data_IF_092539179235
#
_entry.id   IF_092539179235
#
_cell.length_a   1.000
_cell.length_b   1.000
_cell.length_c   1.000
_cell.angle_alpha   90.00
_cell.angle_beta   90.00
_cell.angle_gamma   90.00
#
_symmetry.space_group_name_H-M   'P 1'
#
loop_
_entity.id
_entity.type
_entity.pdbx_description
1 polymer ?
#
# COMPACT_ATOMS: atom_id res chain seq x y z
N UNK A 1 14.29 -12.62 -13.89
CA UNK A 1 13.27 -12.22 -12.82
C UNK A 1 13.03 -11.30 -13.01
N UNK A 2 11.62 -10.85 -12.97
CA UNK A 2 10.62 -9.30 -13.02
C UNK A 2 11.83 -8.33 -12.42
N UNK A 3 12.16 -7.55 -12.42
CA UNK A 3 12.00 -5.68 -11.90
C UNK A 3 11.30 -4.87 -11.56
N UNK A 4 10.04 -5.29 -11.43
CA UNK A 4 8.75 -4.39 -11.89
C UNK A 4 8.24 -4.64 -10.54
N UNK A 5 8.09 -2.94 -9.91
CA UNK A 5 7.31 -2.37 -8.82
C UNK A 5 5.89 -2.07 -8.76
N UNK A 6 5.05 -2.59 -7.84
CA UNK A 6 3.80 -1.60 -7.64
C UNK A 6 3.73 -0.34 -6.99
N UNK A 7 3.74 0.40 -6.82
CA UNK A 7 2.89 1.83 -6.03
C UNK A 7 2.29 1.57 -5.73
N UNK A 8 1.12 1.60 -4.75
CA UNK A 8 -0.39 1.80 -4.96
C UNK A 8 -0.86 3.03 -3.47
N UNK A 9 -1.11 3.83 -4.17
CA UNK A 9 -1.45 5.23 -3.80
C UNK A 9 -0.34 6.28 -4.34
N UNK A 10 0.06 6.00 -5.55
CA UNK A 10 1.36 6.34 -6.18
C UNK A 10 1.26 7.96 -6.40
N UNK A 11 0.06 8.53 -6.15
CA UNK A 11 -0.19 10.19 -5.99
C UNK A 11 -0.50 11.03 -5.16
N UNK A 12 -0.27 10.00 -3.50
CA UNK A 12 0.41 10.56 -2.56
C UNK A 12 1.52 10.78 -2.13
N UNK A 13 2.21 11.63 -1.22
CA UNK A 13 3.33 12.03 -0.91
C UNK A 13 4.11 11.38 -0.82
N UNK A 14 4.38 10.33 0.00
CA UNK A 14 5.11 8.93 0.32
C UNK A 14 5.24 8.00 -1.34
N UNK A 15 3.95 7.82 -1.57
CA UNK A 15 3.94 7.08 -3.20
C UNK A 15 4.78 7.39 -4.35
N UNK A 16 4.33 9.12 -4.29
CA UNK A 16 4.78 10.00 -5.73
C UNK A 16 6.77 9.59 -5.45
N UNK A 17 6.83 10.22 -4.15
CA UNK A 17 8.61 10.56 -3.70
C UNK A 17 8.91 8.49 -3.90
N UNK A 18 8.38 7.77 -3.53
CA UNK A 18 8.83 6.03 -3.86
C UNK A 18 9.41 6.06 -5.23
N UNK A 19 8.40 5.93 -6.29
CA UNK A 19 8.13 6.02 -7.12
C UNK A 19 9.11 6.70 -8.08
N UNK A 20 9.29 7.83 -7.87
CA UNK A 20 10.50 8.96 -8.59
C UNK A 20 12.01 8.19 -7.81
N UNK A 21 11.99 7.83 -6.55
CA UNK A 21 13.22 7.00 -6.11
C UNK A 21 13.49 5.47 -7.27
N UNK A 22 12.68 4.97 -6.96
CA UNK A 22 12.39 3.39 -7.85
C UNK A 22 12.70 4.27 -9.17
N UNK A 23 12.23 4.68 -10.32
CA UNK A 23 12.72 5.56 -11.07
C UNK A 23 14.25 6.10 -11.54
N UNK A 24 14.47 6.66 -10.46
CA UNK A 24 16.31 7.16 -10.52
C UNK A 24 16.97 6.14 -10.07
N UNK A 25 16.21 4.68 -9.85
CA UNK A 25 17.45 3.56 -9.59
C UNK A 25 17.09 2.36 -10.50
N UNK A 26 16.64 3.06 -11.83
CA UNK A 26 16.55 2.23 -13.09
C UNK A 26 15.42 1.07 -12.46
N UNK A 27 14.57 1.50 -11.48
CA UNK A 27 13.48 0.02 -11.96
C UNK A 27 12.39 0.34 -12.40
N UNK A 28 11.89 -0.69 -13.40
CA UNK A 28 10.90 -0.71 -13.85
C UNK A 28 9.26 -0.32 -12.66
N UNK A 29 8.86 1.00 -12.68
CA UNK A 29 7.47 1.08 -11.75
C UNK A 29 6.44 1.11 -12.65
N UNK A 30 5.10 0.75 -11.62
CA UNK A 30 3.79 0.41 -12.19
C UNK A 30 3.18 1.30 -11.09
N UNK A 31 2.31 2.37 -11.87
CA UNK A 31 1.19 2.68 -10.55
C UNK A 31 0.48 2.80 -10.52
N UNK A 32 -0.21 2.82 -9.42
CA UNK A 32 -1.69 2.47 -9.11
C UNK A 32 -2.11 4.01 -8.01
N UNK A 33 -3.03 4.88 -8.62
CA UNK A 33 -3.56 5.44 -8.28
C UNK A 33 -5.25 5.88 -8.77
N UNK A 34 -6.31 5.89 -7.53
CA UNK A 34 -7.70 6.71 -8.00
C UNK A 34 -8.27 8.17 -8.96
N UNK A 35 -6.90 8.96 -9.12
CA UNK A 35 -7.77 10.12 -9.90
C UNK A 35 -6.17 10.00 -11.14
N UNK A 36 -7.28 9.58 -12.10
CA UNK A 36 -6.49 9.52 -13.39
C UNK A 36 -5.71 10.52 -13.81
N UNK A 37 -6.20 11.95 -13.71
CA UNK A 37 -5.29 13.29 -14.24
C UNK A 37 -3.95 13.17 -13.14
N UNK A 38 -3.86 12.77 -12.17
CA UNK A 38 -2.42 12.82 -11.36
C UNK A 38 -1.29 11.51 -11.27
N UNK A 39 -2.32 10.44 -11.55
CA UNK A 39 -1.59 9.19 -11.95
C UNK A 39 -0.99 9.32 -13.23
N UNK A 40 -2.08 9.94 -14.28
CA UNK A 40 -1.63 10.29 -15.53
C UNK A 40 -0.21 11.10 -15.67
N UNK A 41 -0.25 12.01 -15.31
CA UNK A 41 0.87 13.04 -15.19
C UNK A 41 2.21 12.81 -14.78
N UNK A 42 2.09 11.78 -13.59
CA UNK A 42 3.12 11.08 -12.67
C UNK A 42 3.59 9.97 -13.41
N UNK A 43 2.63 9.70 -14.39
CA UNK A 43 3.36 8.40 -15.30
C UNK A 43 4.31 8.95 -16.34
N UNK A 44 3.87 9.94 -17.06
CA UNK A 44 4.51 10.98 -17.74
C UNK A 44 5.73 11.12 -17.42
N UNK A 45 5.99 12.09 -16.60
CA UNK A 45 6.65 12.40 -15.96
C UNK A 45 8.03 11.35 -15.89
N UNK A 46 7.91 10.34 -15.30
CA UNK A 46 8.39 9.29 -14.98
C UNK A 46 8.61 8.12 -16.14
N UNK A 47 8.12 8.13 -17.42
CA UNK A 47 8.16 7.46 -18.62
C UNK A 47 7.74 6.05 -18.11
N UNK A 48 6.58 6.01 -17.35
CA UNK A 48 6.35 4.72 -16.76
C UNK A 48 4.46 4.27 -16.56
N UNK A 49 3.88 2.92 -16.90
CA UNK A 49 2.77 2.27 -16.86
C UNK A 49 2.05 2.60 -15.79
N UNK A 50 0.41 2.87 -15.82
CA UNK A 50 -0.18 3.01 -14.70
C UNK A 50 -1.47 2.43 -15.05
N UNK A 51 -1.88 2.34 -14.19
CA UNK A 51 -3.28 1.97 -13.55
C UNK A 51 -4.28 2.82 -12.65
N UNK A 52 -5.69 2.90 -13.17
CA UNK A 52 -6.43 4.03 -12.88
C UNK A 52 -7.50 2.98 -11.75
N UNK A 53 -7.26 2.71 -10.79
CA UNK A 53 -8.25 1.95 -10.02
C UNK A 53 -8.32 2.96 -8.14
N UNK A 54 -9.56 2.11 -7.60
CA UNK A 54 -9.69 2.53 -6.32
C UNK A 54 -9.89 1.08 -5.77
N UNK A 55 -8.96 1.20 -4.79
CA UNK A 55 -8.71 -0.29 -3.89
C UNK A 55 -10.11 -0.78 -3.06
N UNK A 56 -10.68 -0.05 -3.04
CA UNK A 56 -12.34 0.00 -1.69
C UNK A 56 -13.02 -0.62 -3.25
N UNK A 57 -13.03 0.02 -4.51
CA UNK A 57 -13.36 -1.23 -5.50
C UNK A 57 -13.57 -2.58 -5.91
N UNK A 58 -15.19 -3.30 -5.97
CA UNK A 58 -14.72 -4.72 -6.14
C UNK A 58 -13.98 -4.71 -7.79
N UNK A 59 -13.40 -6.06 -7.57
CA UNK A 59 -12.56 -6.82 -9.04
C UNK A 59 -11.08 -5.57 -8.99
N UNK A 60 -10.99 -4.67 -7.94
CA UNK A 60 -9.59 -3.68 -7.88
C UNK A 60 -8.22 -4.57 -8.66
N UNK A 61 -8.23 -5.68 -8.13
CA UNK A 61 -7.08 -6.75 -7.67
C UNK A 61 -6.90 -7.29 -9.60
N UNK A 62 -7.85 -7.47 -9.81
CA UNK A 62 -8.03 -8.35 -11.24
C UNK A 62 -7.89 -7.77 -12.61
N UNK A 63 -7.87 -5.96 -12.03
CA UNK A 63 -8.00 -5.21 -12.92
C UNK A 63 -6.95 -4.30 -13.14
N UNK A 64 -5.69 -4.25 -11.83
CA UNK A 64 -4.59 -4.01 -12.36
C UNK A 64 -3.76 -5.47 -12.52
N UNK A 65 -3.90 -6.90 -12.17
CA UNK A 65 -3.35 -7.66 -12.74
C UNK A 65 -3.34 -7.90 -14.04
N UNK A 66 -4.65 -7.87 -14.81
CA UNK A 66 -4.92 -7.36 -16.11
C UNK A 66 -4.00 -6.41 -16.83
N UNK A 67 -2.80 -5.56 -16.33
CA UNK A 67 -2.42 -4.76 -16.72
C UNK A 67 -0.92 -5.24 -16.48
N UNK A 68 -0.84 -5.61 -15.34
CA UNK A 68 0.46 -6.29 -14.92
C UNK A 68 0.57 -7.33 -13.82
N UNK A 69 1.10 -8.30 -14.58
CA UNK A 69 0.81 -9.83 -13.50
C UNK A 69 2.08 -10.27 -12.74
N UNK A 70 3.17 -9.97 -13.52
CA UNK A 70 4.48 -10.19 -13.49
C UNK A 70 5.13 -9.33 -12.52
N UNK A 71 5.63 -8.97 -11.24
CA UNK A 71 6.26 -8.20 -10.34
C UNK A 71 7.14 -8.45 -9.56
N UNK A 72 7.82 -7.89 -8.62
CA UNK A 72 8.96 -8.12 -7.72
C UNK A 72 8.55 -7.39 -6.30
N UNK A 73 8.04 -6.53 -6.20
CA UNK A 73 7.64 -5.62 -5.29
C UNK A 73 6.51 -5.04 -4.88
N UNK A 74 5.51 -4.76 -3.77
CA UNK A 74 4.24 -3.62 -3.71
C UNK A 74 4.94 -3.01 -2.74
N UNK A 75 4.38 -2.13 -2.93
CA UNK A 75 4.35 -0.32 -1.43
C UNK A 75 3.38 -0.47 -1.82
N UNK A 76 2.45 -0.44 -0.32
CA UNK A 76 1.22 -0.55 -0.32
C UNK A 76 1.49 1.13 0.62
N UNK A 77 1.01 2.23 -0.52
CA UNK A 77 1.38 3.54 0.06
C UNK A 77 -0.39 3.88 0.38
N UNK A 78 -1.72 3.59 -0.02
CA UNK A 78 -2.69 3.90 0.45
C UNK A 78 -3.11 4.18 1.94
N UNK A 79 -3.79 4.87 2.19
CA UNK A 79 -4.21 5.43 3.57
C UNK A 79 -4.94 6.88 3.54
N UNK A 80 -6.18 7.61 4.53
CA UNK A 80 -6.39 8.32 5.43
C UNK A 80 -6.25 8.52 6.72
N UNK A 81 -6.23 9.88 6.94
CA UNK A 81 -6.67 9.85 8.69
C UNK A 81 -7.51 10.64 8.88
N UNK A 82 -8.32 9.85 9.67
CA UNK A 82 -9.69 10.39 10.12
C UNK A 82 -9.78 10.73 11.59
N UNK A 83 -9.59 11.99 11.88
CA UNK A 83 -9.44 12.11 13.50
C UNK A 83 -10.79 12.56 13.86
N UNK A 84 -11.11 11.68 14.96
CA UNK A 84 -12.31 11.82 16.14
C UNK A 84 -12.01 11.77 16.97
N UNK A 85 -12.99 12.36 18.44
CA UNK A 85 -12.89 11.88 19.63
C UNK A 85 -13.87 10.69 19.67
N UNK A 86 -13.35 9.61 20.45
CA UNK A 86 -13.83 8.69 20.68
C UNK A 86 -15.29 8.71 20.58
N UNK A 87 -15.89 9.31 21.53
CA UNK A 87 -17.54 9.92 21.88
C UNK A 87 -18.35 9.97 20.53
N UNK A 88 -17.53 10.32 18.99
CA UNK A 88 -18.06 10.66 17.98
C UNK A 88 -17.93 9.60 16.82
N UNK A 89 -17.03 8.61 17.47
CA UNK A 89 -16.80 7.21 16.28
C UNK A 89 -17.82 6.26 16.24
N UNK A 90 -18.08 6.13 14.81
CA UNK A 90 -19.09 4.61 14.41
C UNK A 90 -18.28 3.57 14.23
N UNK A 91 -18.56 2.43 14.45
CA UNK A 91 -18.39 1.23 13.95
C UNK A 91 -17.94 1.35 12.28
N UNK A 92 -18.58 1.95 11.62
CA UNK A 92 -18.47 2.45 10.41
C UNK A 92 -17.57 2.75 10.07
N UNK A 93 -16.65 4.32 10.85
CA UNK A 93 -15.59 4.46 10.52
C UNK A 93 -14.53 3.45 11.02
N UNK A 94 -14.67 2.62 11.43
CA UNK A 94 -13.66 1.74 11.78
C UNK A 94 -13.54 0.67 10.63
N UNK A 95 -14.63 0.14 9.96
CA UNK A 95 -14.70 -0.45 9.13
C UNK A 95 -14.47 -0.14 7.69
N UNK A 96 -14.69 1.38 7.28
CA UNK A 96 -13.71 2.12 5.99
C UNK A 96 -12.15 2.33 6.44
N UNK A 97 -12.19 2.45 7.63
CA UNK A 97 -10.83 2.38 7.48
C UNK A 97 -9.83 1.13 7.56
N UNK A 98 -10.70 0.49 8.33
CA UNK A 98 -10.04 -1.03 8.09
C UNK A 98 -9.86 -1.86 6.71
N UNK A 99 -11.19 -1.45 6.24
CA UNK A 99 -11.45 -1.59 4.54
C UNK A 99 -10.06 -1.13 3.74
N UNK A 100 -9.57 0.26 3.99
CA UNK A 100 -8.99 0.77 3.03
C UNK A 100 -7.70 0.48 3.13
N UNK A 101 -7.17 0.12 4.84
CA UNK A 101 -5.33 0.46 4.96
C UNK A 101 -5.21 -0.87 4.99
N UNK A 102 -6.08 -1.85 5.64
CA UNK A 102 -5.59 -3.58 5.75
C UNK A 102 -6.22 -4.35 4.69
N UNK A 103 -7.70 -4.67 4.43
CA UNK A 103 -8.18 -5.42 3.66
C UNK A 103 -7.78 -5.38 2.48
N UNK A 104 -7.75 -4.31 1.98
CA UNK A 104 -7.41 -4.02 0.42
C UNK A 104 -6.20 -4.15 0.45
N UNK A 105 -5.13 -3.93 0.93
CA UNK A 105 -3.33 -4.96 1.19
C UNK A 105 -3.63 -5.97 1.01
N UNK A 106 -4.16 -6.94 2.01
CA UNK A 106 -4.60 -8.48 1.86
C UNK A 106 -4.83 -8.95 0.69
N UNK A 107 -6.02 -8.28 0.12
CA UNK A 107 -6.64 -8.79 -1.18
C UNK A 107 -5.30 -8.76 -1.96
N UNK A 108 -4.44 -7.50 -2.60
CA UNK A 108 -3.56 -7.07 -3.49
C UNK A 108 -2.84 -8.18 -3.26
N UNK A 109 -2.07 -8.46 -1.89
CA UNK A 109 -0.59 -9.49 -1.39
C UNK A 109 -1.16 -11.02 -1.96
N UNK A 110 -2.40 -11.03 -1.51
CA UNK A 110 -3.14 -12.75 -2.09
C UNK A 110 -2.94 -12.66 -3.65
N UNK A 111 -3.77 -11.30 -3.99
CA UNK A 111 -3.26 -11.90 -5.62
C UNK A 111 -1.58 -11.77 -6.27
N UNK A 112 -0.58 -11.36 -5.56
CA UNK A 112 0.46 -11.31 -6.02
C UNK A 112 1.46 -12.33 -5.73
N UNK A 113 0.73 -12.70 -4.50
CA UNK A 113 1.71 -13.74 -3.65
C UNK A 113 2.71 -14.60 -4.40
N UNK A 114 2.05 -16.06 -6.00
CA UNK A 114 2.81 -16.24 -6.26
C UNK A 114 4.24 -15.76 -7.41
N UNK A 115 3.41 -14.65 -8.01
CA UNK A 115 5.08 -13.54 -8.34
C UNK A 115 5.70 -13.17 -7.59
N UNK A 116 5.19 -12.52 -6.70
CA UNK A 116 6.13 -12.17 -5.31
C UNK A 116 7.05 -13.32 -4.65
N UNK A 117 6.73 -14.33 -4.59
CA UNK A 117 7.34 -15.88 -4.46
C UNK A 117 9.01 -16.28 -5.19
N UNK A 118 8.47 -16.44 -6.73
CA UNK A 118 9.27 -16.84 -8.10
C UNK A 118 10.18 -15.87 -8.00
N UNK A 119 9.84 -14.07 -7.68
CA UNK A 119 10.80 -13.30 -8.01
C UNK A 119 11.48 -12.87 -6.81
N UNK A 120 11.44 -14.05 -5.57
CA UNK A 120 11.79 -13.40 -4.91
C UNK A 120 11.87 -12.15 -4.05
N UNK A 121 10.46 -11.62 -3.62
CA UNK A 121 10.17 -10.15 -4.00
C UNK A 121 10.07 -9.39 -2.72
N UNK A 122 9.35 -8.34 -2.16
CA UNK A 122 9.09 -7.62 -1.28
C UNK A 122 7.83 -6.71 -1.17
N UNK A 123 7.67 -7.05 -0.13
CA UNK A 123 5.91 -6.30 0.09
C UNK A 123 6.70 -4.62 1.45
N UNK A 124 6.20 -3.88 0.91
CA UNK A 124 6.14 -2.58 1.92
C UNK A 124 5.46 -1.84 2.09
N UNK A 125 4.49 -2.09 3.98
CA UNK A 125 3.03 -1.38 3.95
C UNK A 125 3.43 -0.54 5.16
N UNK A 126 2.39 0.84 5.23
CA UNK A 126 2.67 1.76 5.79
C UNK A 126 1.74 1.82 7.50
N UNK A 127 2.51 1.91 8.42
CA UNK A 127 2.34 2.15 9.84
C UNK A 127 2.10 3.56 9.96
N UNK A 128 2.13 3.97 11.07
CA UNK A 128 2.36 5.48 12.32
C UNK A 128 3.08 5.28 13.36
N UNK A 129 3.59 6.12 13.70
CA UNK A 129 4.17 5.96 14.98
C UNK A 129 2.74 6.21 16.63
N UNK A 130 1.60 7.20 15.30
CA UNK A 130 0.69 6.83 16.90
C UNK A 130 -0.06 5.38 17.08
N UNK A 131 0.12 4.26 16.32
CA UNK A 131 0.02 2.73 16.67
C UNK A 131 0.64 2.49 18.22
N UNK A 132 1.66 3.06 18.19
CA UNK A 132 3.12 2.45 19.10
C UNK A 132 2.43 3.50 20.53
N UNK A 133 2.28 4.93 20.41
CA UNK A 133 2.54 5.66 21.12
C UNK A 133 1.08 6.79 21.76
N UNK A 134 0.24 6.45 20.40
CA UNK A 134 -0.67 7.21 20.90
C UNK A 134 -1.01 8.67 20.64
N UNK A 135 -2.04 9.14 20.21
CA UNK A 135 -2.12 10.35 19.94
C UNK A 135 -3.81 10.64 20.37
N UNK A 136 -3.76 11.90 20.90
CA UNK A 136 -5.47 12.41 21.13
C UNK A 136 -6.10 12.35 19.50
N UNK A 137 -7.28 11.83 19.85
CA UNK A 137 -8.58 11.39 18.76
C UNK A 137 -8.10 10.59 17.66
N UNK A 138 -6.73 9.85 17.87
CA UNK A 138 -6.33 8.47 17.07
C UNK A 138 -6.77 7.43 17.11
N UNK A 139 -8.26 7.44 17.76
CA UNK A 139 -8.04 5.62 18.26
C UNK A 139 -8.87 4.70 16.70
N UNK A 140 -9.66 5.48 15.71
CA UNK A 140 -9.39 4.76 14.35
C UNK A 140 -8.16 4.36 13.44
N UNK A 141 -7.10 5.02 13.43
CA UNK A 141 -6.36 5.04 12.56
C UNK A 141 -5.01 4.26 13.01
N UNK A 142 -5.10 4.54 14.92
CA UNK A 142 -3.79 3.87 15.57
C UNK A 142 -4.28 2.32 15.69
N UNK A 143 -5.60 2.17 15.59
CA UNK A 143 -5.99 0.78 15.83
C UNK A 143 -5.79 -0.08 14.95
N UNK A 144 -5.79 0.66 13.74
CA UNK A 144 -6.08 0.25 12.03
C UNK A 144 -4.47 -0.15 11.62
N UNK A 145 -3.53 0.70 12.17
CA UNK A 145 -2.28 0.84 11.55
C UNK A 145 -1.48 -0.23 12.79
N UNK A 146 -1.88 -0.52 13.73
CA UNK A 146 -1.09 -1.53 14.89
C UNK A 146 -1.95 -3.28 14.23
N UNK A 147 -3.23 -2.75 13.46
CA UNK A 147 -3.23 -4.11 12.88
C UNK A 147 -1.99 -4.41 11.39
N UNK A 148 -2.09 -3.02 10.69
CA UNK A 148 -1.23 -3.45 10.31
C UNK A 148 0.32 -4.48 10.06
N UNK A 149 1.11 -3.62 11.54
CA UNK A 149 2.04 -3.70 12.17
C UNK A 149 1.71 -5.51 12.43
N UNK A 150 0.82 -5.85 13.27
CA UNK A 150 0.50 -7.31 13.63
C UNK A 150 0.52 -7.93 12.00
N UNK A 151 0.00 -7.48 11.16
CA UNK A 151 -0.23 -8.60 9.67
C UNK A 151 0.93 -8.78 9.08
N UNK A 152 2.09 -7.50 9.17
CA UNK A 152 3.51 -7.35 8.72
C UNK A 152 3.99 -8.20 9.02
N UNK A 153 4.25 -8.71 10.65
CA UNK A 153 4.85 -9.71 11.08
C UNK A 153 4.56 -10.88 10.70
N UNK A 154 3.58 -11.37 10.93
CA UNK A 154 2.96 -12.37 10.59
C UNK A 154 3.08 -13.20 9.22
N UNK A 155 3.12 -12.19 8.28
CA UNK A 155 3.06 -12.38 6.65
C UNK A 155 5.28 -12.51 6.46
N UNK A 156 5.74 -12.10 7.12
CA UNK A 156 6.80 -12.03 6.97
C UNK A 156 7.97 -13.14 7.21
N UNK A 157 7.04 -13.80 9.12
CA UNK A 157 7.15 -15.44 8.84
C UNK A 157 6.60 -16.45 7.92
N UNK A 158 5.51 -16.38 7.84
CA UNK A 158 4.99 -16.94 6.42
C UNK A 158 5.71 -17.10 5.47
N UNK A 159 5.67 -15.90 4.91
CA UNK A 159 6.70 -15.99 3.54
C UNK A 159 8.29 -16.53 3.49
N UNK A 160 8.53 -16.44 4.45
CA UNK A 160 10.05 -16.73 4.58
C UNK A 160 10.61 -17.94 3.97
N UNK A 161 11.68 -17.93 3.47
CA UNK A 161 12.33 -16.71 2.93
C UNK A 161 12.17 -16.25 1.82
N UNK A 162 10.94 -16.51 1.21
CA UNK A 162 11.37 -16.20 -0.20
C UNK A 162 10.46 -15.01 -0.67
N UNK A 163 9.64 -14.07 0.33
CA UNK A 163 9.64 -12.57 0.04
C UNK A 163 9.71 -11.89 1.88
N UNK A 164 9.80 -10.84 1.33
CA UNK A 164 10.17 -10.27 2.54
C UNK A 164 9.24 -9.42 2.60
N UNK A 165 8.56 -9.51 4.01
CA UNK A 165 7.67 -8.04 4.36
C UNK A 165 8.29 -6.91 5.46
N UNK A 166 7.99 -5.29 5.36
CA UNK A 166 8.07 -4.73 6.33
C UNK A 166 7.12 -3.84 6.25
N UNK A 167 7.52 -3.07 7.41
CA UNK A 167 6.25 -1.74 7.84
C UNK A 167 7.45 -0.67 7.83
N UNK A 168 6.47 0.39 7.65
CA UNK A 168 7.02 1.71 8.13
C UNK A 168 6.19 2.63 8.83
N UNK A 169 6.93 2.67 10.23
CA UNK A 169 6.20 3.72 10.94
C UNK A 169 6.29 5.14 10.54
N UNK A 170 5.96 6.18 9.92
CA UNK A 170 6.27 7.32 9.57
C UNK A 170 5.45 8.39 11.38
N UNK A 171 6.64 9.41 11.48
CA UNK A 171 5.67 10.40 12.30
C UNK A 171 4.71 11.38 11.60
N UNK A 172 5.44 13.21 11.84
CA UNK A 172 4.62 13.63 10.73
C UNK A 172 5.46 13.90 9.45
N UNK A 173 4.88 13.61 8.59
CA UNK A 173 5.70 13.65 7.22
C UNK A 173 4.74 14.90 6.25
#
# INVERSE_FOLDING_TARGET
MSEKYLVVGATGSIGSNLAEQLYAAGKEVHLIGRDEERTKSLSEKLNCKYTVSDVLENGFVEKIKSEIDDIKGIAYCVGSIDLKPLRMVSEQDFTKCMKLNLYSAVDLIKGYQESLKKNKGSIVLFSTVAAQRGFTNHAIIASTKAAVEGLTVSLAAEFAPNIRVNCIAPSLT
#
